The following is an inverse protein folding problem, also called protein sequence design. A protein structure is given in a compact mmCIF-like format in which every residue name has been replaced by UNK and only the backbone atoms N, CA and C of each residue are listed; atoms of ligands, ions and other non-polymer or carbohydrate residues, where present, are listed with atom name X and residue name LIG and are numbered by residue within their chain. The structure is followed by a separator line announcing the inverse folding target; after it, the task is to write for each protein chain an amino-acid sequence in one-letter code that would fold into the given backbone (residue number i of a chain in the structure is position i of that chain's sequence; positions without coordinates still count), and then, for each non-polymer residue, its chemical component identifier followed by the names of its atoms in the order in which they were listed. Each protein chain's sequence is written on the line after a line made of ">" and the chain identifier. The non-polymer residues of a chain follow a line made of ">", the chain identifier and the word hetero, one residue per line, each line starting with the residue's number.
data_IF_278864226174
#
_entry.id   IF_278864226174
#
_cell.length_a   1.000
_cell.length_b   1.000
_cell.length_c   1.000
_cell.angle_alpha   90.00
_cell.angle_beta   90.00
_cell.angle_gamma   90.00
#
_symmetry.space_group_name_H-M   'P 1'
#
loop_
_entity.id
_entity.type
_entity.pdbx_description
1 polymer ?
#
# COMPACT_ATOMS: atom_id res chain seq x y z
N UNK A 1 1.77 -11.07 13.06
CA UNK A 1 3.04 -10.24 12.30
C UNK A 1 3.07 -9.72 13.71
N UNK A 2 3.83 -8.40 13.97
CA UNK A 2 4.33 -7.55 14.95
C UNK A 2 4.74 -6.04 14.21
N UNK A 3 4.26 -4.89 14.56
CA UNK A 3 4.36 -3.77 14.36
C UNK A 3 5.86 -3.82 13.95
N UNK A 4 6.75 -4.16 14.32
CA UNK A 4 8.24 -4.02 13.90
C UNK A 4 8.07 -4.83 12.50
N UNK A 5 7.86 -6.20 12.27
CA UNK A 5 7.94 -6.99 11.19
C UNK A 5 7.21 -6.28 10.08
N UNK A 6 5.93 -5.65 9.92
CA UNK A 6 5.87 -4.91 9.18
C UNK A 6 6.19 -3.51 8.29
N UNK A 7 7.05 -2.93 9.78
CA UNK A 7 7.86 -2.09 9.33
C UNK A 7 9.43 -2.54 8.56
N UNK A 8 9.24 -3.56 8.77
CA UNK A 8 10.68 -4.43 7.90
C UNK A 8 10.17 -5.00 6.59
N UNK A 9 8.76 -4.98 6.05
CA UNK A 9 8.53 -5.71 5.42
C UNK A 9 8.03 -3.97 3.96
N UNK A 10 7.73 -3.52 4.81
CA UNK A 10 7.32 -2.22 4.62
C UNK A 10 9.24 -1.17 3.67
N UNK A 11 9.98 -1.40 4.64
CA UNK A 11 11.60 -1.26 4.32
C UNK A 11 12.39 -1.79 2.93
N UNK A 12 11.84 -3.47 3.16
CA UNK A 12 12.17 -3.79 1.93
C UNK A 12 11.38 -3.52 0.45
N UNK A 13 10.11 -3.24 0.72
CA UNK A 13 9.22 -2.83 -0.49
C UNK A 13 9.70 -1.54 -1.18
N UNK A 14 10.18 -0.31 0.32
CA UNK A 14 11.37 0.64 0.00
C UNK A 14 12.56 0.49 -1.48
N UNK A 15 12.88 -0.57 -0.46
CA UNK A 15 14.88 -1.02 -1.45
C UNK A 15 14.21 -1.60 -2.62
N UNK A 16 13.66 -2.47 -2.47
CA UNK A 16 12.93 -3.52 -3.66
C UNK A 16 12.63 -2.61 -4.92
N UNK A 17 11.61 -1.75 -4.61
CA UNK A 17 10.76 -0.77 -6.02
C UNK A 17 11.70 0.27 -6.22
N UNK A 18 12.57 0.86 -5.54
CA UNK A 18 13.19 2.26 -5.62
C UNK A 18 12.05 3.28 -4.84
N UNK A 19 11.25 3.45 -3.78
CA UNK A 19 10.30 4.01 -4.09
C UNK A 19 9.79 4.76 -2.45
N UNK A 20 9.79 5.76 -2.07
CA UNK A 20 9.34 5.99 -0.87
C UNK A 20 8.14 5.84 -0.69
N UNK A 21 7.94 4.95 0.47
CA UNK A 21 6.33 4.99 1.30
C UNK A 21 6.10 6.51 1.95
N UNK A 22 4.89 6.95 1.62
CA UNK A 22 4.52 8.34 2.14
C UNK A 22 3.26 8.20 3.20
N UNK A 23 2.66 7.31 3.11
CA UNK A 23 1.21 6.58 4.17
C UNK A 23 1.53 4.69 4.04
N UNK A 24 0.87 4.49 5.10
CA UNK A 24 1.00 3.02 5.36
C UNK A 24 -0.42 2.99 6.52
N UNK A 25 -1.36 2.35 6.21
CA UNK A 25 -2.32 1.90 7.17
C UNK A 25 -2.91 0.19 6.85
N UNK A 26 -3.17 0.01 8.13
CA UNK A 26 -3.88 -1.44 7.91
C UNK A 26 -5.27 -1.42 7.72
N UNK A 27 -5.56 -2.05 6.63
CA UNK A 27 -7.02 -2.20 5.99
C UNK A 27 -7.25 -3.43 5.90
N UNK A 28 -7.85 -4.30 7.55
CA UNK A 28 -8.09 -5.14 7.03
C UNK A 28 -9.55 -5.77 8.21
N UNK A 29 -10.48 -6.94 8.39
CA UNK A 29 -11.91 -7.32 8.58
C UNK A 29 -11.58 -6.84 10.35
N UNK A 30 -10.72 -6.96 11.03
CA UNK A 30 -10.19 -6.77 12.34
C UNK A 30 -10.79 -5.50 13.02
N UNK A 31 -11.17 -4.08 12.15
CA UNK A 31 -11.90 -3.34 12.01
C UNK A 31 -13.72 -3.58 12.56
N UNK A 32 -13.86 -4.76 11.75
CA UNK A 32 -15.27 -5.31 11.71
C UNK A 32 -16.10 -6.78 12.77
N UNK A 33 -14.68 -7.54 13.14
CA UNK A 33 -14.52 -8.28 14.49
C UNK A 33 -14.78 -9.85 14.11
N UNK A 34 -14.37 -10.29 12.77
CA UNK A 34 -14.68 -11.62 12.07
C UNK A 34 -13.16 -11.85 12.31
N UNK A 35 -12.17 -11.63 13.34
CA UNK A 35 -10.64 -12.37 13.34
C UNK A 35 -11.18 -13.80 13.38
N UNK A 36 -10.63 -14.81 12.28
CA UNK A 36 -10.14 -15.97 12.51
C UNK A 36 -8.41 -15.88 12.67
N UNK A 37 -7.86 -17.11 13.56
CA UNK A 37 -6.28 -17.14 13.76
C UNK A 37 -5.63 -16.94 12.80
N UNK A 38 -6.15 -16.66 11.44
CA UNK A 38 -5.12 -16.60 10.22
C UNK A 38 -4.92 -15.75 9.32
N UNK A 39 -5.21 -14.53 10.48
CA UNK A 39 -5.45 -12.97 9.35
C UNK A 39 -4.59 -12.48 8.49
N UNK A 40 -4.33 -12.57 7.27
CA UNK A 40 -3.37 -11.61 6.58
C UNK A 40 -3.67 -10.37 7.13
N UNK A 41 -2.18 -9.75 7.17
CA UNK A 41 -1.99 -8.49 7.33
C UNK A 41 -1.84 -7.45 5.99
N UNK A 42 -3.63 -6.94 6.14
CA UNK A 42 -3.62 -6.59 5.03
C UNK A 42 -3.40 -4.75 5.38
N UNK A 43 -2.26 -4.59 4.41
CA UNK A 43 -1.15 -3.20 4.52
C UNK A 43 -1.73 -2.49 2.90
N UNK A 44 -2.25 -1.17 3.31
CA UNK A 44 -2.51 -0.13 2.26
C UNK A 44 -1.60 1.01 2.35
N UNK A 45 -1.07 1.46 1.07
CA UNK A 45 -0.10 1.97 1.07
C UNK A 45 -0.16 3.31 0.10
N UNK A 46 0.73 4.57 0.08
CA UNK A 46 0.63 5.46 -0.85
C UNK A 46 2.35 6.05 -0.65
N UNK A 47 2.56 5.37 -1.88
CA UNK A 47 4.14 5.68 -2.22
C UNK A 47 4.53 6.61 -3.61
N UNK A 48 5.60 7.06 -3.73
CA UNK A 48 6.24 7.99 -4.63
C UNK A 48 7.84 7.29 -5.47
N UNK A 49 7.63 7.75 -6.84
CA UNK A 49 9.14 7.04 -7.36
C UNK A 49 9.79 8.29 -7.21
N UNK A 50 10.92 8.13 -7.83
CA UNK A 50 11.91 9.30 -7.84
C UNK A 50 11.57 9.71 -9.33
N UNK A 51 12.40 11.15 -9.58
CA UNK A 51 11.67 12.45 -10.41
C UNK A 51 11.44 11.23 -12.15
N UNK A 52 12.94 10.85 -12.31
CA UNK A 52 13.30 10.05 -13.87
C UNK A 52 12.40 9.47 -13.95
N UNK A 53 11.18 8.50 -12.91
CA UNK A 53 10.50 7.46 -13.10
C UNK A 53 8.93 8.23 -14.22
N UNK A 54 8.74 9.09 -13.60
CA UNK A 54 7.61 10.58 -14.26
C UNK A 54 8.16 10.86 -15.48
N UNK A 55 9.36 11.33 -15.54
CA UNK A 55 9.84 12.06 -16.68
C UNK A 55 10.39 10.44 -18.20
N UNK A 56 8.85 10.20 -18.11
CA UNK A 56 8.97 8.74 -19.22
C UNK A 56 7.63 9.05 -20.03
N UNK A 57 7.87 8.89 -21.38
CA UNK A 57 6.69 8.70 -22.40
C UNK A 57 5.85 7.87 -22.34
N UNK A 58 6.32 6.40 -21.51
CA UNK A 58 5.21 5.52 -21.18
C UNK A 58 5.18 5.56 -19.79
N UNK A 59 3.28 4.80 -19.57
CA UNK A 59 2.69 4.49 -18.01
C UNK A 59 3.44 3.23 -17.63
N UNK A 60 4.33 3.67 -16.69
CA UNK A 60 4.77 2.51 -16.11
C UNK A 60 3.63 1.75 -14.92
N UNK A 61 3.82 1.01 -14.24
CA UNK A 61 2.81 0.50 -13.67
C UNK A 61 2.99 1.19 -12.29
N UNK A 62 1.77 1.66 -12.17
CA UNK A 62 1.40 2.32 -10.79
C UNK A 62 0.84 1.53 -9.51
N UNK A 63 1.06 0.35 -9.14
CA UNK A 63 0.22 -0.42 -8.34
C UNK A 63 1.49 -1.47 -7.91
N UNK A 64 1.83 -1.61 -6.38
CA UNK A 64 2.91 -2.78 -6.08
C UNK A 64 1.49 -3.50 -5.30
N UNK A 65 2.03 -4.75 -5.34
CA UNK A 65 1.07 -5.96 -4.95
C UNK A 65 2.13 -7.26 -4.38
N UNK A 66 1.85 -7.25 -3.15
CA UNK A 66 2.48 -7.76 -3.11
C UNK A 66 2.14 -9.08 -1.44
N UNK A 67 2.29 -10.19 -1.57
CA UNK A 67 1.50 -11.36 -0.75
C UNK A 67 2.94 -12.29 -0.36
N UNK A 68 3.04 -12.72 0.57
CA UNK A 68 3.89 -13.41 1.35
C UNK A 68 3.45 -14.83 1.74
N UNK A 69 3.95 -15.44 2.18
CA UNK A 69 3.75 -17.13 2.95
C UNK A 69 2.82 -16.92 4.13
N UNK A 70 3.87 -15.85 4.79
CA UNK A 70 3.82 -15.29 5.86
C UNK A 70 2.32 -14.83 6.53
N UNK A 71 1.50 -14.36 5.51
CA UNK A 71 0.20 -13.83 5.76
C UNK A 71 0.08 -12.33 5.08
N UNK A 72 1.17 -11.83 4.92
CA UNK A 72 1.60 -10.40 4.32
C UNK A 72 0.98 -10.00 3.30
N UNK A 73 -0.49 -9.20 2.90
CA UNK A 73 -0.78 -8.34 2.12
C UNK A 73 -0.57 -7.66 1.89
N UNK A 74 0.06 -6.95 1.38
CA UNK A 74 0.17 -5.40 0.82
C UNK A 74 -0.17 -4.88 -0.51
N UNK A 75 -0.77 -3.71 -0.93
CA UNK A 75 -1.08 -3.30 -1.89
C UNK A 75 -1.03 -1.50 -1.86
N UNK A 76 0.14 -1.16 -2.90
CA UNK A 76 0.23 0.36 -3.08
C UNK A 76 -0.10 0.89 -3.95
N UNK A 77 -0.29 2.10 -3.81
CA UNK A 77 -0.80 2.85 -4.96
C UNK A 77 0.29 4.07 -5.05
N UNK A 78 0.89 4.37 -6.41
CA UNK A 78 1.69 5.68 -7.00
C UNK A 78 1.05 6.72 -6.28
N UNK A 79 1.64 8.21 -6.44
CA UNK A 79 0.61 8.96 -5.58
C UNK A 79 -0.05 10.12 -6.65
N UNK A 80 0.64 9.41 -7.74
CA UNK A 80 -0.46 10.10 -9.16
C UNK A 80 -1.24 9.54 -9.59
N UNK A 81 -1.85 8.15 -9.39
CA UNK A 81 -2.76 7.27 -9.24
C UNK A 81 -3.98 8.15 -8.30
N UNK A 82 -3.17 8.37 -6.71
CA UNK A 82 -3.83 7.90 -5.36
C UNK A 82 -4.44 9.30 -6.17
N UNK A 83 -3.88 10.43 -6.02
CA UNK A 83 -4.66 11.75 -6.73
C UNK A 83 -5.62 12.19 -7.08
N UNK A 84 -5.21 10.87 -8.82
CA UNK A 84 -6.34 11.05 -9.51
C UNK A 84 -7.62 10.15 -9.28
N UNK A 85 -7.59 8.93 -8.58
CA UNK A 85 -8.63 8.37 -7.78
C UNK A 85 -9.21 9.29 -6.92
N UNK A 86 -8.87 9.63 -5.55
CA UNK A 86 -9.19 11.00 -4.65
C UNK A 86 -10.07 12.04 -5.35
N UNK A 87 -9.29 12.41 -6.29
CA UNK A 87 -10.51 13.38 -7.33
C UNK A 87 -11.59 12.96 -7.77
N UNK A 88 -11.58 11.61 -8.32
CA UNK A 88 -12.96 11.14 -8.67
C UNK A 88 -13.60 10.81 -7.60
N UNK A 89 -13.41 10.78 -6.34
CA UNK A 89 -14.40 10.32 -5.39
C UNK A 89 -14.12 9.32 -5.21
N UNK A 90 -13.28 8.33 -5.32
CA UNK A 90 -13.57 6.95 -5.50
C UNK A 90 -13.78 6.18 -4.42
N UNK A 91 -14.36 5.54 -3.80
CA UNK A 91 -14.92 4.36 -2.71
C UNK A 91 -13.86 4.18 -1.79
N UNK A 92 -12.99 3.65 -2.84
CA UNK A 92 -11.71 2.68 -2.36
C UNK A 92 -10.88 3.49 -1.85
N UNK A 93 -10.60 4.59 -2.58
CA UNK A 93 -9.21 5.21 -2.11
C UNK A 93 -9.73 6.52 -0.89
N UNK A 94 -11.03 6.87 -0.84
CA UNK A 94 -11.27 7.14 0.38
C UNK A 94 -11.56 6.19 1.97
N UNK A 95 -11.55 5.31 1.64
CA UNK A 95 -11.54 4.01 2.64
C UNK A 95 -10.02 4.03 2.97
N UNK A 96 -8.80 3.64 2.31
CA UNK A 96 -7.80 3.78 2.24
C UNK A 96 -7.29 5.03 3.47
N UNK A 97 -7.57 6.02 3.08
CA UNK A 97 -7.46 7.32 4.08
C UNK A 97 -8.27 7.13 5.81
N UNK A 98 -9.33 6.32 5.96
CA UNK A 98 -9.94 6.08 6.77
C UNK A 98 -9.23 5.13 7.48
N UNK A 99 -8.80 4.73 6.80
CA UNK A 99 -7.88 3.41 7.66
C UNK A 99 -6.69 3.91 8.67
N UNK A 100 -6.84 3.35 10.17
CA UNK A 100 -6.34 3.77 11.35
C UNK A 100 -4.61 3.12 11.60
#
# INVERSE_FOLDING_TARGET
>A
MTREEILKHLQKIKVQYNVKILYAAESGNRAWGFSSPDSDWDVRFIYVHPLNWYLTVNFNRDVIEIMTDEGFDAVGWDIRKTLQLYRKTNPTMLEWLKSR
#
